data_IF_123856602992
#
_entry.id   IF_123856602992
#
_cell.length_a   1.000
_cell.length_b   1.000
_cell.length_c   1.000
_cell.angle_alpha   90.00
_cell.angle_beta   90.00
_cell.angle_gamma   90.00
#
_symmetry.space_group_name_H-M   'P 1'
#
loop_
_entity.id
_entity.type
_entity.pdbx_description
1 polymer ?
#
# COMPACT_ATOMS: atom_id res chain seq x y z
N UNK A 1 11.78 -25.89 -4.27
CA UNK A 1 11.80 -24.52 -3.62
C UNK A 1 10.86 -23.34 -3.66
N UNK A 2 9.80 -22.66 -3.23
CA UNK A 2 9.04 -21.86 -4.25
C UNK A 2 9.41 -20.53 -3.62
N UNK A 3 9.84 -19.80 -4.35
CA UNK A 3 10.32 -18.58 -3.84
C UNK A 3 8.90 -17.11 -3.95
N UNK A 4 9.08 -16.40 -2.81
CA UNK A 4 8.02 -15.74 -3.31
C UNK A 4 8.93 -13.94 -2.80
N UNK A 5 8.64 -13.02 -3.81
CA UNK A 5 8.94 -11.58 -4.40
C UNK A 5 8.25 -10.81 -2.81
N UNK A 6 8.83 -10.35 -2.17
CA UNK A 6 8.34 -9.12 -1.43
C UNK A 6 8.46 -7.66 -1.83
N UNK A 7 7.23 -7.14 -2.80
CA UNK A 7 7.69 -6.06 -3.37
C UNK A 7 7.04 -4.97 -2.52
N UNK A 8 7.93 -3.58 -2.15
CA UNK A 8 7.32 -2.25 -1.57
C UNK A 8 7.75 -1.37 -2.49
N UNK A 9 6.58 -0.50 -2.16
CA UNK A 9 6.59 0.21 -3.34
C UNK A 9 8.05 1.61 -3.55
N UNK A 10 8.02 1.66 -2.18
CA UNK A 10 9.14 2.67 -1.60
C UNK A 10 10.68 2.48 -2.28
N UNK A 11 10.38 1.00 -2.17
CA UNK A 11 11.90 0.07 -2.51
C UNK A 11 11.96 -0.07 -4.19
N UNK A 12 10.83 0.12 -5.00
CA UNK A 12 10.76 -0.33 -6.42
C UNK A 12 10.78 0.79 -6.85
N UNK A 13 10.66 1.94 -6.41
CA UNK A 13 10.77 3.05 -7.59
C UNK A 13 9.63 4.08 -8.15
N UNK A 14 8.64 3.34 -6.93
CA UNK A 14 6.97 4.15 -7.08
C UNK A 14 6.27 2.91 -7.90
N UNK A 15 5.12 3.48 -8.04
CA UNK A 15 3.54 2.78 -8.02
C UNK A 15 4.22 2.19 -9.80
N UNK A 16 4.38 2.24 -10.61
CA UNK A 16 4.35 1.53 -11.87
C UNK A 16 5.76 0.84 -11.79
N UNK A 17 6.74 1.28 -11.13
CA UNK A 17 7.53 0.23 -11.82
C UNK A 17 7.55 -1.31 -11.05
N UNK A 18 6.51 -1.27 -9.45
CA UNK A 18 6.08 -1.77 -8.32
C UNK A 18 5.16 -2.95 -9.33
N UNK A 19 4.39 -2.44 -10.35
CA UNK A 19 3.11 -3.39 -11.07
C UNK A 19 4.05 -4.10 -11.98
N UNK A 20 4.91 -3.44 -12.49
CA UNK A 20 6.20 -4.05 -13.98
C UNK A 20 6.88 -4.93 -13.40
N UNK A 21 7.46 -5.06 -12.10
CA UNK A 21 8.59 -6.06 -11.29
C UNK A 21 7.52 -7.00 -10.56
N UNK A 22 6.25 -6.81 -10.01
CA UNK A 22 5.08 -7.81 -9.56
C UNK A 22 4.60 -8.54 -10.60
N UNK A 23 4.06 -7.81 -11.76
CA UNK A 23 3.47 -8.84 -12.86
C UNK A 23 4.63 -9.83 -13.20
N UNK A 24 6.10 -9.09 -13.94
CA UNK A 24 7.20 -10.04 -14.41
C UNK A 24 7.36 -11.16 -13.66
N UNK A 25 7.31 -11.18 -12.10
CA UNK A 25 8.02 -12.28 -11.09
C UNK A 25 6.14 -13.17 -11.07
N UNK A 26 5.19 -12.94 -11.53
CA UNK A 26 3.83 -13.71 -11.35
C UNK A 26 3.92 -14.06 -12.78
N UNK A 27 4.20 -14.06 -13.97
CA UNK A 27 4.64 -14.58 -15.08
C UNK A 27 6.22 -15.70 -14.83
N UNK A 28 6.85 -15.56 -14.04
CA UNK A 28 7.76 -16.87 -14.02
C UNK A 28 6.93 -17.39 -12.92
N UNK A 29 6.00 -17.39 -11.98
CA UNK A 29 5.18 -18.18 -11.15
C UNK A 29 5.79 -18.09 -9.85
N UNK A 30 6.36 -17.04 -9.63
CA UNK A 30 6.48 -16.28 -8.14
C UNK A 30 5.51 -15.72 -7.90
N UNK A 31 4.93 -15.79 -6.45
CA UNK A 31 4.03 -15.66 -5.57
C UNK A 31 4.59 -14.18 -5.08
N UNK A 32 3.22 -13.55 -4.94
CA UNK A 32 3.87 -11.74 -4.57
C UNK A 32 3.40 -11.24 -3.13
N UNK A 33 4.27 -10.82 -2.20
CA UNK A 33 3.41 -10.33 -1.07
C UNK A 33 3.50 -8.38 -1.22
N UNK A 34 2.87 -8.20 -1.24
CA UNK A 34 2.47 -6.60 -1.02
C UNK A 34 3.45 -5.95 0.91
N UNK A 35 5.07 -5.90 0.57
CA UNK A 35 5.62 -5.72 2.02
C UNK A 35 5.36 -4.00 2.16
N UNK A 36 5.62 -3.55 3.37
CA UNK A 36 5.28 -2.31 4.37
C UNK A 36 7.37 -1.91 4.66
N UNK A 37 7.32 -0.70 5.02
CA UNK A 37 8.81 -0.39 5.80
C UNK A 37 7.93 0.02 7.23
N UNK A 38 8.20 -0.18 8.25
CA UNK A 38 8.21 0.53 9.37
C UNK A 38 7.86 1.62 9.58
N UNK A 39 6.84 2.14 9.99
CA UNK A 39 6.71 3.36 9.92
C UNK A 39 6.03 4.07 8.36
N UNK A 40 5.61 3.62 7.94
CA UNK A 40 4.70 3.87 6.45
C UNK A 40 3.76 4.61 6.71
N UNK A 41 3.04 5.50 6.39
CA UNK A 41 1.75 6.04 6.48
C UNK A 41 0.63 5.77 5.55
N UNK A 42 -0.62 6.51 5.64
CA UNK A 42 -1.73 5.84 4.81
C UNK A 42 -1.41 6.15 2.99
N UNK A 43 0.03 7.40 2.98
CA UNK A 43 0.19 7.26 1.26
C UNK A 43 0.47 6.33 0.96
N UNK A 44 1.41 5.92 1.49
CA UNK A 44 2.33 4.73 0.93
C UNK A 44 1.67 3.05 1.03
N UNK A 45 0.62 3.12 1.97
CA UNK A 45 -0.43 2.36 2.59
C UNK A 45 -1.46 2.08 1.21
N UNK A 46 -1.95 3.40 0.82
CA UNK A 46 -2.65 3.32 -0.59
C UNK A 46 -2.31 3.41 -1.86
N UNK A 47 -0.19 3.61 -1.97
CA UNK A 47 -0.28 3.04 -3.08
C UNK A 47 0.19 1.85 -3.45
N UNK A 48 0.55 0.94 -2.27
CA UNK A 48 0.73 -0.49 -2.49
C UNK A 48 -0.82 -0.88 -2.44
N UNK A 49 -2.22 -0.79 -2.01
CA UNK A 49 -3.06 -1.19 -3.01
C UNK A 49 -3.77 -1.32 -3.50
N UNK A 50 -3.00 -0.02 -4.54
CA UNK A 50 -3.27 0.51 -5.82
C UNK A 50 -2.11 -0.56 -7.13
N UNK A 51 -1.00 -0.94 -6.20
CA UNK A 51 -0.11 -2.20 -6.66
C UNK A 51 -0.38 -3.12 -6.78
N UNK A 52 -1.59 -3.86 -5.95
CA UNK A 52 -2.27 -5.25 -5.30
C UNK A 52 -3.71 -4.91 -6.55
N UNK A 53 -4.34 -4.27 -6.77
CA UNK A 53 -5.48 -4.13 -7.72
C UNK A 53 -4.95 -3.97 -9.10
N UNK A 54 -3.95 -4.02 -9.30
CA UNK A 54 -3.60 -3.85 -10.65
C UNK A 54 -2.66 -5.07 -10.69
N UNK A 55 -2.36 -5.88 -10.32
CA UNK A 55 -1.90 -7.40 -10.25
C UNK A 55 -2.64 -8.31 -11.15
N UNK A 56 -2.52 -9.51 -12.01
CA UNK A 56 -3.18 -10.24 -12.76
C UNK A 56 -3.95 -11.18 -11.89
N UNK A 57 -2.96 -11.79 -10.40
CA UNK A 57 -3.14 -12.71 -9.64
C UNK A 57 -3.09 -11.64 -8.30
N UNK A 58 -4.03 -12.23 -7.15
CA UNK A 58 -4.24 -11.34 -5.97
C UNK A 58 -2.52 -11.62 -4.94
N UNK A 59 -2.16 -10.79 -4.42
CA UNK A 59 -0.95 -11.01 -3.81
C UNK A 59 -1.50 -11.97 -2.41
N UNK A 60 -0.57 -13.14 -2.06
CA UNK A 60 -0.49 -13.57 -0.81
C UNK A 60 -0.95 -13.16 0.46
N UNK A 61 -0.36 -11.85 0.42
CA UNK A 61 -0.52 -10.76 1.97
C UNK A 61 -0.58 -9.60 1.61
N UNK A 62 -0.28 -8.50 2.54
CA UNK A 62 -0.46 -7.13 2.11
C UNK A 62 -0.27 -6.92 3.46
N UNK A 63 0.73 -6.16 3.61
CA UNK A 63 1.21 -5.74 5.10
C UNK A 63 0.87 -4.03 4.12
N UNK A 64 1.25 -3.15 6.04
CA UNK A 64 1.14 -1.89 5.81
C UNK A 64 0.10 -0.95 6.68
N UNK A 65 -0.02 0.27 7.24
CA UNK A 65 -0.67 1.25 8.08
C UNK A 65 0.13 0.90 9.64
N UNK A 66 1.21 0.43 9.91
CA UNK A 66 1.96 0.63 10.69
C UNK A 66 2.60 1.47 11.28
N UNK A 67 2.50 2.61 10.25
CA UNK A 67 3.04 4.23 10.98
C UNK A 67 2.30 4.86 12.14
N UNK A 68 0.60 4.68 11.94
CA UNK A 68 -0.24 4.77 13.34
C UNK A 68 0.22 4.41 14.45
N UNK A 69 0.93 3.31 14.96
CA UNK A 69 1.82 3.15 15.95
C UNK A 69 3.25 3.50 15.96
N UNK A 70 4.03 4.22 14.99
CA UNK A 70 5.29 5.14 15.49
C UNK A 70 5.39 6.48 15.44
N UNK A 71 4.25 7.20 14.24
CA UNK A 71 4.26 8.35 14.36
C UNK A 71 3.18 8.76 14.73
N UNK A 72 2.58 10.32 15.28
CA UNK A 72 1.60 10.90 16.64
C UNK A 72 0.53 10.92 15.66
N UNK A 73 1.17 11.56 14.16
CA UNK A 73 -0.12 11.55 13.33
C UNK A 73 0.64 11.53 11.84
N UNK A 74 -0.60 10.80 11.40
CA UNK A 74 -0.53 10.11 9.45
C UNK A 74 -0.82 11.75 8.98
N UNK A 75 -0.25 12.10 7.69
CA UNK A 75 -0.49 13.36 6.88
C UNK A 75 -1.53 13.16 5.89
N UNK A 76 -2.31 12.14 5.65
CA UNK A 76 -3.53 12.25 5.49
C UNK A 76 -4.49 11.78 6.24
N UNK A 77 -5.99 12.74 6.02
CA UNK A 77 -6.84 12.75 6.91
C UNK A 77 -8.23 11.81 5.49
N UNK A 78 -8.94 11.38 6.07
CA UNK A 78 -8.95 10.42 7.28
C UNK A 78 -7.00 8.90 7.04
N UNK A 79 -6.71 8.44 8.07
CA UNK A 79 -6.33 7.87 8.18
C UNK A 79 -5.97 6.52 8.07
N UNK A 80 -5.51 5.57 6.89
CA UNK A 80 -5.47 4.38 6.84
C UNK A 80 -5.37 4.16 8.05
N UNK A 81 -6.09 2.66 8.44
CA UNK A 81 -6.36 1.86 9.08
C UNK A 81 -6.73 0.33 9.35
N UNK A 82 -5.75 -0.74 9.60
CA UNK A 82 -6.53 -1.70 9.83
C UNK A 82 -8.04 -2.12 11.13
N UNK A 83 -7.91 -2.84 11.05
CA UNK A 83 -9.43 -2.88 11.90
C UNK A 83 -9.37 -4.48 12.37
N UNK A 84 -10.59 -5.19 12.73
CA UNK A 84 -10.63 -6.47 13.35
C UNK A 84 -10.01 -7.70 11.94
N UNK A 85 -8.95 -8.33 12.33
CA UNK A 85 -8.68 -9.44 11.59
C UNK A 85 -7.86 -8.65 10.35
N UNK A 86 -7.37 -7.72 10.75
CA UNK A 86 -6.05 -6.71 9.40
C UNK A 86 -7.54 -6.54 8.51
N UNK A 87 -8.99 -6.29 8.52
CA UNK A 87 -9.19 -5.85 7.37
C UNK A 87 -8.85 -4.49 7.57
N UNK A 88 -8.47 -3.67 5.97
CA UNK A 88 -8.86 -2.18 6.18
C UNK A 88 -9.92 -1.87 6.13
N UNK A 89 -10.34 -0.55 6.62
CA UNK A 89 -12.12 -0.16 6.66
C UNK A 89 -11.68 1.03 6.09
N UNK A 90 -12.57 0.81 5.17
CA UNK A 90 -12.52 2.08 3.92
C UNK A 90 -13.63 2.80 3.95
N UNK A 91 -14.68 2.44 4.97
CA UNK A 91 -15.86 2.86 4.95
C UNK A 91 -16.38 4.56 4.79
N UNK A 92 -15.17 5.30 5.23
CA UNK A 92 -15.20 6.65 5.00
C UNK A 92 -14.17 7.41 3.60
N UNK A 93 -14.18 6.27 3.02
CA UNK A 93 -12.84 6.22 1.93
C UNK A 93 -14.06 6.35 0.24
N UNK A 94 -13.35 7.60 -0.36
CA UNK A 94 -14.23 7.30 -1.59
C UNK A 94 -13.16 7.81 -2.44
N UNK A 95 -12.56 6.96 -2.53
CA UNK A 95 -10.90 7.04 -3.48
C UNK A 95 -11.04 7.51 -5.02
N UNK A 96 -12.71 6.85 -5.32
CA UNK A 96 -12.92 7.23 -6.84
C UNK A 96 -13.28 8.80 -7.31
N UNK A 97 -13.93 9.09 -6.95
CA UNK A 97 -14.11 10.87 -6.84
C UNK A 97 -12.97 11.96 -6.38
N UNK A 98 -12.14 11.49 -6.01
CA UNK A 98 -10.44 12.01 -5.75
C UNK A 98 -9.24 11.93 -6.85
N UNK A 99 -8.90 13.05 -7.29
CA UNK A 99 -7.47 12.67 -8.20
C UNK A 99 -6.20 11.97 -6.82
N UNK A 100 -5.32 11.59 -8.29
CA UNK A 100 -4.52 10.62 -7.44
C UNK A 100 -4.94 9.35 -6.81
N UNK A 101 -4.24 9.33 -5.73
CA UNK A 101 -4.55 8.48 -5.19
C UNK A 101 -5.55 8.47 -4.14
N UNK A 102 -6.52 9.20 -4.36
CA UNK A 102 -7.27 9.74 -3.72
C UNK A 102 -7.24 10.46 -1.98
N UNK A 103 -6.11 10.84 -1.68
CA UNK A 103 -6.08 10.79 -0.47
C UNK A 103 -6.37 12.62 -0.23
N UNK A 104 -6.59 13.01 0.76
CA UNK A 104 -6.91 14.54 1.31
C UNK A 104 -5.43 14.43 1.95
N UNK A 105 -4.16 15.45 1.67
CA UNK A 105 -2.92 15.88 2.70
C UNK A 105 -3.38 16.97 3.87
N UNK A 106 -3.20 16.82 4.72
CA UNK A 106 -3.22 17.47 6.01
C UNK A 106 -2.09 18.24 6.00
N UNK A 107 -1.77 19.32 5.47
CA UNK A 107 -0.66 20.38 5.86
C UNK A 107 -0.24 21.02 6.41
N UNK A 108 -0.78 20.73 8.09
CA UNK A 108 -0.60 21.03 9.57
C UNK A 108 0.74 19.71 9.97
N UNK A 109 0.62 18.68 9.03
CA UNK A 109 1.79 17.79 9.03
C UNK A 109 3.03 17.86 8.01
N UNK A 110 3.60 18.65 7.46
CA UNK A 110 4.45 18.74 6.59
C UNK A 110 5.23 20.04 6.60
N UNK A 111 5.35 21.28 7.95
CA UNK A 111 5.51 21.82 8.41
C UNK A 111 5.65 21.89 9.84
#
# INVERSE_FOLDING_TARGET
DKWIANVRVSKCGGILRSIDLACAAQEQGVDIILGAHVGETSILSRAALTVGQSLNDPPLAREGAFGRILVTEDISKPSLRFGFRGVLRSKRWNFANLPGLGLLINPECLF
#
